data_IF_106274633214
#
_entry.id   IF_106274633214
#
_cell.length_a   1.000
_cell.length_b   1.000
_cell.length_c   1.000
_cell.angle_alpha   90.00
_cell.angle_beta   90.00
_cell.angle_gamma   90.00
#
_symmetry.space_group_name_H-M   'P 1'
#
loop_
_entity.id
_entity.type
_entity.pdbx_description
1 polymer ?
#
# COMPACT_ATOMS: atom_id res chain seq x y z
N UNK A 1 -15.16 -12.87 0.19
CA UNK A 1 -13.66 -12.65 -0.01
C UNK A 1 -12.52 -12.08 1.41
N UNK A 2 -11.49 -12.31 1.37
CA UNK A 2 -10.58 -11.70 1.95
C UNK A 2 -10.09 -10.45 2.32
N UNK A 3 -10.03 -9.91 3.18
CA UNK A 3 -9.31 -8.28 2.50
C UNK A 3 -7.68 -8.54 2.54
N UNK A 4 -6.93 -8.01 2.19
CA UNK A 4 -5.55 -8.24 2.57
C UNK A 4 -4.74 -6.77 2.31
N UNK A 5 -4.07 -6.62 3.25
CA UNK A 5 -3.59 -5.30 3.39
C UNK A 5 -1.89 -5.22 2.73
N UNK A 6 -1.65 -4.88 1.38
CA UNK A 6 0.05 -4.65 1.29
C UNK A 6 0.90 -3.58 1.54
N UNK A 7 1.40 -3.28 2.67
CA UNK A 7 2.16 -2.56 3.27
C UNK A 7 3.75 -2.03 2.49
N UNK A 8 3.85 -0.75 1.77
CA UNK A 8 4.83 -0.85 1.42
C UNK A 8 5.69 0.66 1.57
N UNK A 9 6.85 0.78 0.66
CA UNK A 9 7.71 2.19 0.91
C UNK A 9 8.30 2.03 2.69
N UNK A 10 7.97 2.97 3.08
CA UNK A 10 8.66 3.94 4.50
C UNK A 10 9.61 4.40 4.61
N UNK A 11 10.05 4.98 6.01
CA UNK A 11 11.32 5.96 5.96
C UNK A 11 12.47 5.40 6.25
N UNK A 12 13.16 4.30 5.40
CA UNK A 12 13.97 3.38 4.67
C UNK A 12 14.57 3.66 3.97
N UNK A 13 16.06 3.52 3.88
CA UNK A 13 16.94 3.39 2.27
C UNK A 13 16.36 2.29 1.58
N UNK A 14 15.31 1.20 2.04
CA UNK A 14 14.90 0.39 1.44
C UNK A 14 13.65 0.86 0.58
N UNK A 15 13.24 2.20 0.76
CA UNK A 15 11.82 2.21 0.33
C UNK A 15 11.24 2.24 -0.87
N UNK A 16 12.48 2.45 -1.97
CA UNK A 16 12.41 2.54 -3.28
C UNK A 16 12.27 0.33 -3.83
N UNK A 17 13.13 -0.37 -3.22
CA UNK A 17 12.73 -0.94 -3.17
C UNK A 17 11.58 -1.85 -2.90
N UNK A 18 11.17 -1.48 -1.57
CA UNK A 18 10.45 -2.10 -1.53
C UNK A 18 8.69 -1.94 -1.95
N UNK A 19 8.68 -0.57 -2.57
CA UNK A 19 7.70 -0.13 -3.72
C UNK A 19 7.40 -1.20 -4.55
N UNK A 20 8.92 -1.42 -5.60
CA UNK A 20 9.10 -2.31 -6.55
C UNK A 20 8.59 -4.02 -5.96
N UNK A 21 9.18 -3.68 -5.30
CA UNK A 21 8.62 -5.30 -4.51
C UNK A 21 6.87 -5.61 -4.18
N UNK A 22 6.15 -4.29 -4.04
CA UNK A 22 4.74 -4.29 -3.39
C UNK A 22 4.20 -4.51 -4.85
N UNK A 23 4.72 -4.10 -6.35
CA UNK A 23 4.39 -3.50 -7.63
C UNK A 23 3.77 -5.35 -8.04
N UNK A 24 5.14 -6.20 -7.70
CA UNK A 24 4.57 -7.72 -8.14
C UNK A 24 4.36 -8.23 -7.53
N UNK A 25 3.77 -7.71 -6.20
CA UNK A 25 2.88 -8.54 -5.14
C UNK A 25 1.65 -8.41 -5.43
N UNK A 26 1.28 -6.98 -5.81
CA UNK A 26 -0.36 -6.93 -5.98
C UNK A 26 -0.57 -7.25 -7.61
N UNK A 27 0.18 -7.27 -8.23
CA UNK A 27 -0.19 -7.50 -9.81
C UNK A 27 -0.24 -9.32 -9.61
N UNK A 28 0.24 -9.99 -9.01
CA UNK A 28 0.29 -11.70 -8.90
C UNK A 28 -0.08 -11.92 -8.08
N UNK A 29 -1.31 -11.56 -6.79
CA UNK A 29 -2.24 -12.08 -6.10
C UNK A 29 -3.37 -12.39 -6.08
N UNK A 30 -3.45 -13.65 -6.21
CA UNK A 30 -4.87 -14.07 -6.59
C UNK A 30 -6.80 -13.10 -6.50
N UNK A 31 -7.01 -12.45 -7.49
CA UNK A 31 -8.07 -11.45 -6.98
C UNK A 31 -9.09 -12.16 -6.93
N UNK A 32 -9.14 -13.70 -7.68
CA UNK A 32 -10.36 -14.41 -6.95
C UNK A 32 -10.78 -14.85 -5.45
N UNK A 33 -9.70 -14.54 -4.87
CA UNK A 33 -9.62 -15.13 -3.31
C UNK A 33 -9.18 -14.17 -2.53
N UNK A 34 -8.82 -12.76 -3.06
CA UNK A 34 -8.16 -11.74 -1.76
C UNK A 34 -8.96 -9.76 -2.82
N UNK A 35 -9.35 -9.34 -1.80
CA UNK A 35 -9.48 -7.84 -2.01
C UNK A 35 -8.34 -7.19 -1.80
N UNK A 36 -7.71 -6.28 -2.43
CA UNK A 36 -5.86 -5.91 -2.00
C UNK A 36 -6.43 -4.65 -2.13
N UNK A 37 -5.16 -4.34 -0.94
CA UNK A 37 -5.51 -2.61 -0.40
C UNK A 37 -3.98 -2.26 -0.56
N UNK A 38 -3.75 -2.11 -1.11
CA UNK A 38 -2.21 -1.12 -0.95
C UNK A 38 -1.84 -0.14 -0.39
N UNK A 39 -1.32 0.04 0.74
CA UNK A 39 -0.73 1.09 1.33
C UNK A 39 0.37 1.48 1.32
N UNK A 40 0.31 2.93 0.98
CA UNK A 40 2.40 3.34 1.18
C UNK A 40 2.40 3.76 2.13
N UNK A 41 3.48 4.24 3.19
CA UNK A 41 4.17 4.82 3.49
C UNK A 41 5.08 6.00 2.69
N UNK A 42 5.33 7.47 2.76
CA UNK A 42 6.19 8.12 2.48
C UNK A 42 7.22 8.05 2.97
N UNK A 43 8.74 8.56 2.37
CA UNK A 43 10.28 8.96 2.91
C UNK A 43 9.52 9.44 4.12
N UNK A 44 8.80 10.67 4.13
CA UNK A 44 8.61 11.62 5.61
C UNK A 44 7.99 10.83 6.18
N UNK A 45 7.49 9.68 5.73
CA UNK A 45 6.36 9.23 6.94
C UNK A 45 5.06 8.93 7.56
N UNK A 46 4.51 9.61 5.95
CA UNK A 46 2.85 9.55 5.37
C UNK A 46 2.26 8.85 5.24
N UNK A 47 1.55 8.33 5.54
CA UNK A 47 0.46 7.19 5.40
C UNK A 47 -0.45 7.13 4.12
N UNK A 48 -1.08 6.60 2.77
CA UNK A 48 -1.59 6.65 2.51
C UNK A 48 -2.17 5.20 1.64
N UNK A 49 -3.93 4.98 1.54
CA UNK A 49 -4.34 4.12 0.79
C UNK A 49 -4.01 4.69 -0.60
N UNK A 50 -3.83 3.59 -0.68
CA UNK A 50 -3.59 4.11 -2.94
C UNK A 50 -4.70 3.07 -3.79
N UNK A 51 -5.30 3.52 -4.05
CA UNK A 51 -6.64 2.77 -5.09
C UNK A 51 -6.32 3.17 -7.07
N UNK A 52 -5.19 3.98 -6.88
CA UNK A 52 -4.65 3.72 -8.49
C UNK A 52 -3.95 2.33 -9.08
N UNK A 53 -3.28 2.55 -10.10
CA UNK A 53 -2.79 1.82 -11.22
C UNK A 53 -1.35 1.41 -10.38
N UNK A 54 -1.20 0.10 -10.08
CA UNK A 54 0.02 -0.49 -9.54
C UNK A 54 1.46 -0.53 -10.26
N UNK A 55 1.44 -0.28 -11.54
CA UNK A 55 2.74 0.52 -12.46
C UNK A 55 3.03 1.62 -11.67
N UNK A 56 2.58 2.23 -10.96
CA UNK A 56 2.88 3.61 -10.56
C UNK A 56 3.32 3.58 -9.07
N UNK A 57 3.80 2.30 -8.47
CA UNK A 57 4.36 2.46 -7.40
C UNK A 57 5.74 2.52 -7.30
N UNK A 58 6.79 2.04 -8.00
CA UNK A 58 7.61 2.03 -8.40
C UNK A 58 7.81 3.82 -8.81
N UNK A 59 9.51 4.46 -8.63
CA UNK A 59 9.68 5.70 -8.63
C UNK A 59 8.63 6.60 -7.67
N UNK A 60 8.20 6.32 -6.93
CA UNK A 60 7.27 7.19 -6.19
C UNK A 60 6.03 8.11 -6.69
N UNK A 61 5.51 7.51 -8.09
CA UNK A 61 4.68 8.14 -9.00
C UNK A 61 2.88 7.98 -8.37
N UNK A 62 2.78 6.68 -7.49
CA UNK A 62 1.84 6.94 -6.83
C UNK A 62 0.94 7.88 -5.73
N UNK A 63 2.25 8.64 -5.39
CA UNK A 63 1.94 9.55 -4.71
C UNK A 63 0.98 10.73 -5.27
N UNK A 64 1.52 11.53 -6.56
CA UNK A 64 0.87 12.07 -7.26
C UNK A 64 -0.13 12.22 -8.08
N UNK A 65 -0.55 10.74 -8.09
CA UNK A 65 -1.92 10.21 -9.05
C UNK A 65 -3.18 10.72 -8.15
N UNK A 66 -2.95 11.34 -7.47
CA UNK A 66 -4.34 12.15 -7.20
C UNK A 66 -5.51 10.88 -6.33
N UNK A 67 -4.68 9.95 -6.46
CA UNK A 67 -5.32 8.45 -6.19
C UNK A 67 -4.87 7.87 -4.67
N UNK A 68 -4.92 8.86 -3.11
CA UNK A 68 -3.91 8.67 -2.55
C UNK A 68 -5.19 9.37 -1.51
N UNK A 69 -5.32 8.39 -0.83
CA UNK A 69 -6.15 8.51 0.67
C UNK A 69 -5.63 8.63 1.93
N UNK A 70 -5.91 9.59 2.68
CA UNK A 70 -4.67 9.48 4.15
C UNK A 70 -5.23 8.08 5.02
N UNK A 71 -3.82 7.50 5.48
CA UNK A 71 -4.50 6.45 6.20
C UNK A 71 -4.11 5.92 7.87
N UNK A 72 -4.60 5.36 8.47
CA UNK A 72 -4.19 5.58 9.60
C UNK A 72 -3.94 3.93 10.51
N UNK A 73 -3.42 3.23 10.93
CA UNK A 73 -3.75 1.80 10.67
C UNK A 73 -3.58 1.96 12.42
N UNK A 74 -4.91 1.63 13.30
CA UNK A 74 -5.38 1.03 14.45
C UNK A 74 -4.68 0.53 15.86
N UNK A 75 -3.34 1.04 16.14
CA UNK A 75 -2.76 -0.33 17.37
C UNK A 75 -3.95 -0.98 18.52
N UNK A 76 -5.25 -0.65 18.44
CA UNK A 76 -6.16 -1.33 19.54
C UNK A 76 -6.44 -2.54 18.96
N UNK A 77 -6.19 -3.79 19.03
CA UNK A 77 -6.74 -5.57 18.86
C UNK A 77 -8.60 -5.46 18.85
N UNK A 78 -9.23 -4.39 19.28
CA UNK A 78 -10.41 -4.51 19.19
C UNK A 78 -10.94 -3.65 17.71
N UNK A 79 -10.00 -3.13 17.13
CA UNK A 79 -10.00 -2.80 15.75
C UNK A 79 -10.08 -3.58 15.24
N UNK A 80 -11.02 -4.50 14.59
CA UNK A 80 -10.96 -6.05 13.63
C UNK A 80 -10.33 -5.25 12.46
N UNK A 81 -9.29 -5.30 12.25
CA UNK A 81 -9.10 -5.54 10.87
C UNK A 81 -9.01 -3.86 10.20
N UNK A 82 -9.28 -4.17 8.18
CA UNK A 82 -8.79 -2.86 7.64
C UNK A 82 -10.56 -2.18 7.63
N UNK A 83 -10.49 -1.50 8.48
CA UNK A 83 -12.24 -0.51 8.32
C UNK A 83 -11.63 1.04 7.44
#
# INVERSE_FOLDING_TARGET
MKKVLVLFGGVSSEHDVSCVSASYVVSNIPRDKYEVCPLGITKEGEWFLFEGDVSLLPEDKWIKSGKCTKALLSPDRKDHGIT
#
